data_IF_700227460750
#
_entry.id   IF_700227460750
#
_cell.length_a   1.000
_cell.length_b   1.000
_cell.length_c   1.000
_cell.angle_alpha   90.00
_cell.angle_beta   90.00
_cell.angle_gamma   90.00
#
_symmetry.space_group_name_H-M   'P 1'
#
loop_
_entity.id
_entity.type
_entity.pdbx_description
1 polymer ?
#
# COMPACT_ATOMS: atom_id res chain seq x y z
N UNK A 1 -9.11 11.25 37.23
CA UNK A 1 -7.71 11.61 36.46
C UNK A 1 -7.84 11.22 35.33
N UNK A 2 -7.49 11.99 34.16
CA UNK A 2 -7.56 11.67 32.94
C UNK A 2 -6.12 10.74 32.56
N UNK A 3 -6.67 10.16 32.36
CA UNK A 3 -5.21 8.91 32.01
C UNK A 3 -5.42 8.81 30.44
N UNK A 4 -4.74 10.24 30.05
CA UNK A 4 -4.23 10.05 28.95
C UNK A 4 -4.05 8.95 27.90
N UNK A 5 -4.75 7.83 27.63
CA UNK A 5 -4.02 6.16 27.08
C UNK A 5 -3.71 7.02 25.64
N UNK A 6 -2.32 7.29 25.32
CA UNK A 6 -1.02 7.29 24.10
C UNK A 6 -1.58 6.45 23.22
N UNK A 7 -2.47 6.77 22.20
CA UNK A 7 -3.05 5.94 21.29
C UNK A 7 -1.88 6.01 20.26
N UNK A 8 -0.84 5.32 20.45
CA UNK A 8 0.37 5.09 19.42
C UNK A 8 0.51 4.84 18.51
N UNK A 9 1.08 4.55 17.60
CA UNK A 9 1.07 3.77 16.22
C UNK A 9 2.10 2.80 16.42
N UNK A 10 2.22 1.34 16.15
CA UNK A 10 2.86 0.25 16.00
C UNK A 10 4.19 0.71 14.84
N UNK A 11 5.49 1.00 15.20
CA UNK A 11 6.46 1.10 14.63
C UNK A 11 7.63 1.02 15.44
N UNK A 12 9.16 1.02 14.64
CA UNK A 12 9.13 1.55 13.46
C UNK A 12 9.34 0.81 12.04
N UNK A 13 9.26 -0.62 12.63
CA UNK A 13 10.16 -1.65 11.76
C UNK A 13 9.25 -3.20 12.48
N UNK A 14 9.20 -3.97 11.29
CA UNK A 14 8.44 -5.28 11.23
C UNK A 14 8.63 -6.34 12.29
N UNK A 15 10.12 -6.43 12.83
CA UNK A 15 10.86 -6.99 13.60
C UNK A 15 10.18 -6.48 15.62
N UNK A 16 10.28 -5.56 15.34
CA UNK A 16 9.58 -4.16 16.24
C UNK A 16 8.05 -4.37 17.10
N UNK A 17 7.78 -4.42 15.68
CA UNK A 17 5.59 -4.32 15.94
C UNK A 17 5.40 -5.87 15.90
N UNK A 18 6.24 -7.12 15.47
CA UNK A 18 5.74 -8.21 15.57
C UNK A 18 6.33 -8.92 17.03
N UNK A 19 7.44 -8.23 17.85
CA UNK A 19 7.75 -8.27 19.51
C UNK A 19 6.39 -7.95 19.97
N UNK A 20 5.93 -6.54 19.59
CA UNK A 20 4.63 -6.15 20.77
C UNK A 20 3.88 -6.42 20.57
N UNK A 21 3.43 -6.89 19.40
CA UNK A 21 1.83 -7.57 18.69
C UNK A 21 2.09 -8.86 18.39
N UNK A 22 1.51 -9.31 18.62
CA UNK A 22 1.18 -10.84 18.25
C UNK A 22 0.66 -11.20 17.21
N UNK A 23 -0.43 -10.34 16.84
CA UNK A 23 -1.32 -10.14 15.63
C UNK A 23 -1.81 -8.33 15.18
N UNK A 24 -0.53 -7.89 14.67
CA UNK A 24 -0.81 -6.22 14.59
C UNK A 24 -1.87 -5.85 13.99
N UNK A 25 -2.30 -7.13 12.51
CA UNK A 25 -3.00 -6.41 12.08
C UNK A 25 -4.69 -6.98 12.33
N UNK A 26 -4.68 -7.69 13.71
CA UNK A 26 -5.96 -7.86 14.49
C UNK A 26 -6.39 -6.55 15.63
N UNK A 27 -4.94 -6.36 16.05
CA UNK A 27 -5.01 -5.05 16.77
C UNK A 27 -5.46 -3.87 16.04
N UNK A 28 -4.94 -3.61 15.14
CA UNK A 28 -5.36 -2.41 14.31
C UNK A 28 -6.79 -2.16 13.75
N UNK A 29 -7.17 -3.43 13.67
CA UNK A 29 -8.95 -3.60 13.20
C UNK A 29 -9.54 -3.42 14.86
N UNK A 30 -9.26 -3.62 15.74
CA UNK A 30 -9.70 -3.56 16.70
C UNK A 30 -9.63 -2.45 17.72
N UNK A 31 -9.13 -1.50 16.57
CA UNK A 31 -8.67 0.13 17.18
C UNK A 31 -7.86 0.23 18.50
N UNK A 32 -7.08 -0.52 18.93
CA UNK A 32 -6.15 -0.84 19.92
C UNK A 32 -4.85 0.07 19.33
N UNK A 33 -4.68 0.07 18.28
CA UNK A 33 -3.34 0.84 18.09
C UNK A 33 -3.97 1.74 16.45
N UNK A 34 -3.44 3.00 16.15
CA UNK A 34 -4.11 3.73 15.58
C UNK A 34 -3.58 3.44 13.87
N UNK A 35 -2.77 2.86 13.44
CA UNK A 35 -1.47 2.77 12.31
C UNK A 35 -0.49 1.70 12.58
N UNK A 36 0.00 1.31 11.48
CA UNK A 36 1.45 0.18 11.67
C UNK A 36 2.21 1.55 10.55
N UNK A 37 3.17 1.60 10.98
CA UNK A 37 4.21 2.55 10.15
C UNK A 37 5.70 2.06 10.38
N UNK A 38 5.82 0.77 9.02
CA UNK A 38 7.11 0.21 8.38
C UNK A 38 8.00 0.76 7.71
N UNK A 39 8.84 1.34 8.16
CA UNK A 39 9.81 2.50 7.59
C UNK A 39 11.13 1.36 6.55
N UNK A 40 11.29 1.79 6.00
CA UNK A 40 12.54 1.03 4.89
C UNK A 40 12.01 -0.48 4.47
N UNK A 41 10.44 -0.85 4.37
CA UNK A 41 10.52 -2.46 4.07
C UNK A 41 10.86 -2.76 2.74
N UNK A 42 10.65 -1.94 1.68
CA UNK A 42 11.49 -2.30 0.42
C UNK A 42 12.69 -1.22 0.09
N UNK A 43 13.70 -1.97 -0.60
CA UNK A 43 14.80 -0.94 -1.07
C UNK A 43 14.59 0.21 -2.37
N UNK A 44 15.53 1.11 -2.34
CA UNK A 44 15.31 2.01 -3.63
C UNK A 44 14.58 1.55 -4.69
N UNK A 45 15.41 0.28 -5.00
CA UNK A 45 15.27 -0.53 -6.45
C UNK A 45 14.13 -1.02 -6.49
N UNK A 46 13.25 -1.86 -5.58
CA UNK A 46 12.51 -2.36 -5.38
C UNK A 46 11.17 -1.02 -5.72
N UNK A 47 10.94 0.25 -5.04
CA UNK A 47 10.36 0.97 -5.05
C UNK A 47 10.27 1.58 -6.33
N UNK A 48 11.11 1.68 -7.31
CA UNK A 48 11.62 2.24 -8.76
C UNK A 48 10.71 1.33 -9.36
N UNK A 49 10.97 -0.58 -9.45
CA UNK A 49 10.29 -0.91 -10.30
C UNK A 49 9.03 -0.75 -10.00
N UNK A 50 8.24 -0.73 -8.94
CA UNK A 50 6.94 -0.58 -8.58
C UNK A 50 6.09 0.79 -9.13
N UNK A 51 7.26 2.00 -8.93
CA UNK A 51 6.68 3.07 -9.70
C UNK A 51 6.86 2.82 -11.46
N UNK A 52 7.65 2.31 -12.26
CA UNK A 52 7.98 1.95 -13.22
C UNK A 52 6.43 0.93 -14.24
N UNK A 53 6.02 -0.30 -12.83
CA UNK A 53 5.19 -0.52 -13.45
C UNK A 53 3.93 0.09 -13.39
N UNK A 54 3.53 0.96 -12.33
CA UNK A 54 2.54 1.82 -12.25
C UNK A 54 2.45 3.17 -13.06
N UNK A 55 3.34 3.31 -13.72
CA UNK A 55 3.76 4.13 -14.88
C UNK A 55 3.00 3.75 -15.97
N UNK A 56 4.04 2.26 -16.62
CA UNK A 56 3.54 1.61 -17.82
C UNK A 56 2.03 0.95 -17.68
N UNK A 57 1.90 1.18 -16.60
CA UNK A 57 0.24 0.27 -16.64
C UNK A 57 -1.18 1.76 -16.87
N UNK A 58 -0.13 3.13 -16.83
CA UNK A 58 -0.92 4.03 -17.24
C UNK A 58 -1.91 4.61 -15.21
N UNK A 59 -1.68 3.59 -14.65
CA UNK A 59 -1.82 4.15 -12.92
C UNK A 59 -1.49 4.86 -12.24
N UNK A 60 -0.29 5.75 -12.73
CA UNK A 60 0.53 6.68 -12.45
C UNK A 60 0.98 7.54 -13.32
N UNK A 61 1.00 8.87 -13.16
CA UNK A 61 1.60 9.55 -13.75
C UNK A 61 3.29 9.57 -14.11
N UNK A 62 4.04 9.78 -15.57
CA UNK A 62 5.66 9.81 -15.38
C UNK A 62 5.33 10.98 -14.99
N UNK A 63 6.28 11.24 -14.02
CA UNK A 63 7.00 12.57 -13.49
C UNK A 63 7.78 13.26 -14.68
N UNK A 64 8.17 12.63 -15.66
CA UNK A 64 9.12 12.91 -16.81
C UNK A 64 8.19 13.66 -17.89
N UNK A 65 6.88 12.86 -17.56
CA UNK A 65 6.03 13.31 -18.58
C UNK A 65 5.48 14.95 -18.30
N UNK A 66 6.29 16.43 -18.82
CA UNK A 66 5.49 17.56 -18.74
C UNK A 66 4.41 17.71 -19.36
N UNK A 67 3.78 17.07 -20.33
CA UNK A 67 2.86 17.45 -21.35
C UNK A 67 1.96 17.02 -20.86
N UNK A 68 2.11 15.97 -20.27
CA UNK A 68 0.29 15.23 -20.03
C UNK A 68 -0.69 15.91 -19.47
N UNK A 69 -1.75 15.60 -20.62
CA UNK A 69 -2.71 16.37 -20.22
C UNK A 69 -3.50 15.82 -18.76
N UNK A 70 -3.18 15.19 -18.24
CA UNK A 70 -3.51 14.77 -16.60
C UNK A 70 -2.77 15.68 -15.97
N UNK A 71 -3.33 16.74 -15.63
CA UNK A 71 -3.05 17.84 -14.17
C UNK A 71 -3.13 17.38 -12.96
N UNK A 72 -3.54 16.24 -12.65
CA UNK A 72 -4.17 15.64 -11.16
C UNK A 72 -2.82 15.91 -10.18
N UNK A 73 -2.54 16.43 -9.08
CA UNK A 73 -1.76 16.73 -8.00
C UNK A 73 -2.15 15.49 -7.36
N UNK A 74 -3.12 14.63 -6.79
CA UNK A 74 -3.38 13.37 -6.50
C UNK A 74 -3.69 12.33 -7.29
N UNK A 75 -3.34 11.34 -7.21
CA UNK A 75 -3.04 9.86 -7.82
C UNK A 75 -3.85 9.00 -6.80
N UNK A 76 -4.60 8.51 -7.30
CA UNK A 76 -6.35 7.64 -6.49
C UNK A 76 -5.41 6.11 -7.23
N UNK A 77 -4.44 5.01 -6.41
CA UNK A 77 -4.93 4.07 -7.56
C UNK A 77 -5.67 3.62 -7.57
N UNK A 78 -6.89 3.22 -6.16
CA UNK A 78 -7.71 2.54 -6.49
C UNK A 78 -8.59 2.93 -7.14
N UNK A 79 -9.08 4.32 -7.06
CA UNK A 79 -10.08 4.75 -8.41
C UNK A 79 -9.30 4.46 -10.03
N UNK A 80 -7.77 4.50 -10.30
CA UNK A 80 -7.23 3.75 -11.32
C UNK A 80 -7.28 2.36 -11.71
N UNK A 81 -7.26 2.17 -11.03
CA UNK A 81 -7.28 0.35 -10.97
C UNK A 81 -8.81 0.02 -11.72
N UNK A 82 -9.50 0.91 -10.88
CA UNK A 82 -10.95 0.58 -11.40
C UNK A 82 -11.29 1.19 -12.93
N UNK A 83 -10.79 2.01 -13.13
CA UNK A 83 -11.04 2.89 -14.70
C UNK A 83 -9.89 2.60 -15.70
N UNK A 84 -8.89 1.82 -15.30
CA UNK A 84 -7.74 1.60 -16.65
C UNK A 84 -6.61 0.25 -15.91
N UNK A 85 -7.47 -0.39 -14.67
CA UNK A 85 -6.77 -1.84 -14.18
C UNK A 85 -7.98 -3.11 -14.78
N UNK A 86 -8.74 -2.84 -15.42
CA UNK A 86 -9.38 -3.80 -16.60
C UNK A 86 -9.03 -5.21 -16.85
N UNK A 87 -7.64 -5.51 -16.77
CA UNK A 87 -6.72 -6.79 -17.30
C UNK A 87 -6.79 -7.01 -15.90
N UNK A 88 -7.14 -7.42 -15.13
CA UNK A 88 -6.80 -8.19 -13.85
C UNK A 88 -5.68 -9.04 -13.93
N UNK A 89 -6.24 -10.11 -14.78
CA UNK A 89 -4.77 -11.22 -15.03
C UNK A 89 -3.17 -10.39 -15.43
N UNK A 90 -3.35 -9.95 -16.49
CA UNK A 90 -1.73 -8.92 -16.44
C UNK A 90 -1.40 -8.19 -15.27
N UNK A 91 -2.19 -7.91 -14.34
CA UNK A 91 -2.28 -7.19 -13.68
C UNK A 91 -1.12 -8.34 -12.65
N UNK A 92 -1.75 -9.45 -12.37
CA UNK A 92 -1.72 -10.38 -11.79
C UNK A 92 -0.59 -11.83 -11.91
N UNK A 93 -0.26 -11.41 -13.26
CA UNK A 93 0.24 -12.30 -14.09
C UNK A 93 1.99 -12.63 -13.78
N UNK A 94 2.76 -11.21 -13.86
CA UNK A 94 3.86 -10.64 -13.78
C UNK A 94 4.84 -11.35 -12.20
N UNK A 95 4.37 -12.51 -11.57
CA UNK A 95 5.17 -12.79 -10.43
C UNK A 95 5.57 -14.13 -10.79
N UNK A 96 6.76 -13.30 -11.19
CA UNK A 96 8.16 -14.78 -11.40
C UNK A 96 9.17 -14.33 -11.04
N UNK A 97 9.42 -12.69 -10.87
CA UNK A 97 10.93 -11.91 -10.76
C UNK A 97 10.46 -10.77 -9.47
N UNK A 98 10.73 -10.97 -8.37
CA UNK A 98 11.54 -10.43 -7.10
C UNK A 98 10.36 -9.37 -6.82
N UNK A 99 9.10 -9.55 -6.82
CA UNK A 99 7.87 -8.86 -6.31
C UNK A 99 6.86 -9.33 -5.24
N UNK A 100 7.47 -10.44 -4.07
CA UNK A 100 6.11 -11.48 -3.30
C UNK A 100 5.41 -9.94 -2.67
N UNK A 101 4.72 -8.93 -3.05
CA UNK A 101 3.69 -8.41 -2.34
C UNK A 101 2.52 -9.05 -2.50
N UNK A 102 2.44 -9.51 -1.29
CA UNK A 102 1.36 -10.42 -1.71
C UNK A 102 0.03 -9.42 -0.61
N UNK A 103 -0.41 -8.66 -1.60
CA UNK A 103 -1.84 -8.39 -1.32
C UNK A 103 -2.94 -9.66 -0.85
N UNK A 104 -2.71 -9.95 0.03
CA UNK A 104 -3.75 -11.13 0.73
C UNK A 104 -4.89 -10.45 1.10
N UNK A 105 -5.76 -10.13 -0.27
CA UNK A 105 -7.08 -10.31 -0.26
C UNK A 105 -7.75 -10.61 0.77
N UNK A 106 -8.51 -10.45 1.95
CA UNK A 106 -9.37 -10.90 3.10
C UNK A 106 -10.68 -10.37 1.87
N UNK A 107 -11.99 -11.13 1.81
CA UNK A 107 -12.65 -11.28 0.89
C UNK A 107 -13.81 -10.40 2.44
N UNK A 108 -13.41 -9.07 2.46
CA UNK A 108 -14.38 -8.14 2.87
C UNK A 108 -15.33 -8.19 2.34
N UNK A 109 -16.69 -8.88 2.43
CA UNK A 109 -17.83 -8.09 1.93
C UNK A 109 -17.52 -6.70 1.89
N UNK A 110 -18.17 -6.10 0.45
CA UNK A 110 -18.30 -4.56 0.57
C UNK A 110 -19.91 -4.17 0.94
N UNK A 111 -20.45 -4.09 2.37
CA UNK A 111 -21.22 -3.35 2.04
C UNK A 111 -21.35 -1.55 2.42
N UNK A 112 -21.26 -1.32 1.24
CA UNK A 112 -22.40 -0.08 1.10
C UNK A 112 -22.73 -0.15 -0.19
#
# INVERSE_FOLDING_TARGET
MNDQVDWLPAQPDLKTVLKSYQNPIYSLSQAEIPAIILRNVYSSEQCQGLINRFTNMGLMRDEADISSADKRTRIDIGTSLGNRGDNKTRFLTHDRINLYISVQMCPLHFFI
#
